data_IF_191284209898
#
_entry.id   IF_191284209898
#
_cell.length_a   1.000
_cell.length_b   1.000
_cell.length_c   1.000
_cell.angle_alpha   90.00
_cell.angle_beta   90.00
_cell.angle_gamma   90.00
#
_symmetry.space_group_name_H-M   'P 1'
#
loop_
_entity.id
_entity.type
_entity.pdbx_description
1 polymer ?
#
# COMPACT_ATOMS: atom_id res chain seq x y z
N UNK A 1 47.45 20.57 -38.78
CA UNK A 1 46.84 19.34 -38.27
C UNK A 1 46.65 18.91 -37.41
N UNK A 2 46.84 19.75 -36.10
CA UNK A 2 47.00 19.65 -34.51
C UNK A 2 45.19 20.06 -34.28
N UNK A 3 44.36 21.14 -34.95
CA UNK A 3 43.29 21.99 -34.40
C UNK A 3 42.29 20.72 -35.04
N UNK A 4 42.17 20.31 -36.44
CA UNK A 4 41.59 18.89 -36.67
C UNK A 4 41.24 18.27 -36.02
N UNK A 5 42.80 17.40 -35.65
CA UNK A 5 42.56 16.74 -34.40
C UNK A 5 41.85 16.99 -33.14
N UNK A 6 41.81 18.21 -32.61
CA UNK A 6 41.77 18.43 -31.41
C UNK A 6 39.85 18.62 -31.62
N UNK A 7 39.41 19.07 -32.64
CA UNK A 7 37.90 19.60 -32.96
C UNK A 7 37.42 17.99 -33.13
N UNK A 8 37.74 17.22 -33.69
CA UNK A 8 37.52 15.44 -33.84
C UNK A 8 37.82 14.84 -32.52
N UNK A 9 38.57 15.38 -31.20
CA UNK A 9 38.57 14.94 -30.12
C UNK A 9 37.81 15.63 -29.37
N UNK A 10 36.92 16.82 -29.76
CA UNK A 10 35.57 17.28 -28.87
C UNK A 10 34.83 16.65 -29.53
N UNK A 11 34.28 16.07 -30.49
CA UNK A 11 32.99 15.54 -30.92
C UNK A 11 33.15 14.38 -30.27
N UNK A 12 33.56 13.47 -30.26
CA UNK A 12 33.83 12.24 -30.11
C UNK A 12 33.44 12.01 -28.80
N UNK A 13 34.19 13.25 -27.98
CA UNK A 13 33.49 13.49 -26.57
C UNK A 13 32.35 13.42 -26.03
N UNK A 14 31.92 14.93 -26.70
CA UNK A 14 30.45 15.17 -26.52
C UNK A 14 29.71 14.04 -27.05
N UNK A 15 29.66 12.94 -28.09
CA UNK A 15 28.46 12.14 -28.72
C UNK A 15 28.78 10.64 -27.36
N UNK A 16 30.06 10.74 -26.57
CA UNK A 16 30.35 9.77 -26.17
C UNK A 16 29.39 10.21 -24.62
N UNK A 17 29.05 11.05 -24.16
CA UNK A 17 28.51 11.27 -23.08
C UNK A 17 26.91 11.70 -23.14
N UNK A 18 26.03 11.87 -24.47
CA UNK A 18 24.79 11.49 -24.96
C UNK A 18 24.50 10.26 -24.68
N UNK A 19 25.76 8.68 -24.33
CA UNK A 19 25.20 7.63 -24.50
C UNK A 19 25.40 7.01 -23.25
N UNK A 20 25.90 7.56 -22.42
CA UNK A 20 26.08 7.47 -20.78
C UNK A 20 24.34 7.44 -20.19
N UNK A 21 23.45 8.25 -20.82
CA UNK A 21 21.99 8.66 -20.25
C UNK A 21 21.27 7.55 -20.11
N UNK A 22 21.29 6.81 -21.57
CA UNK A 22 20.05 5.69 -21.50
C UNK A 22 20.05 4.42 -20.82
N UNK A 23 20.92 4.28 -20.05
CA UNK A 23 20.95 2.77 -19.41
C UNK A 23 21.07 3.23 -17.31
N UNK A 24 19.64 4.24 -17.11
CA UNK A 24 18.87 4.15 -15.94
C UNK A 24 17.83 2.92 -16.06
N UNK A 25 18.15 1.61 -15.41
CA UNK A 25 17.22 0.84 -15.23
C UNK A 25 16.69 1.57 -13.45
N UNK A 26 15.22 1.95 -13.76
CA UNK A 26 14.91 2.39 -12.47
C UNK A 26 14.37 1.12 -11.84
N UNK A 27 15.37 0.75 -10.24
CA UNK A 27 15.24 -0.09 -9.56
C UNK A 27 14.35 0.14 -8.76
N UNK A 28 12.74 -0.93 -9.37
CA UNK A 28 11.64 -0.96 -8.50
C UNK A 28 11.74 -0.58 -7.67
N UNK A 29 11.28 0.53 -6.92
CA UNK A 29 11.04 0.77 -5.25
C UNK A 29 11.18 -0.29 -4.73
N UNK A 30 11.93 -0.51 -3.72
CA UNK A 30 11.59 -1.55 -2.62
C UNK A 30 10.72 -1.14 -2.25
N UNK A 31 9.29 -2.06 -2.53
CA UNK A 31 7.92 -2.55 -2.16
C UNK A 31 8.97 -3.01 -0.33
N UNK A 32 8.02 -2.36 0.39
CA UNK A 32 8.53 -2.72 1.84
C UNK A 32 7.97 -4.41 1.66
N UNK A 33 8.83 -5.38 1.96
CA UNK A 33 8.78 -6.67 2.16
C UNK A 33 7.49 -6.58 3.39
N UNK A 34 6.64 -7.34 3.17
CA UNK A 34 5.29 -7.43 4.11
C UNK A 34 6.39 -8.52 5.23
N UNK A 35 6.11 -7.92 6.45
CA UNK A 35 6.96 -8.74 7.85
C UNK A 35 6.37 -9.93 7.13
N UNK A 36 7.74 -11.01 7.26
CA UNK A 36 7.28 -12.64 7.32
C UNK A 36 6.99 -12.79 8.70
N UNK A 37 5.95 -13.78 9.02
CA UNK A 37 5.30 -14.22 10.40
C UNK A 37 6.30 -14.95 11.37
N UNK A 38 7.13 -14.23 11.96
CA UNK A 38 7.83 -15.04 12.84
C UNK A 38 7.15 -15.92 13.65
N UNK A 39 7.40 -17.62 13.66
CA UNK A 39 6.14 -18.10 14.07
C UNK A 39 7.00 -18.39 15.57
N UNK A 40 7.11 -17.32 16.83
CA UNK A 40 7.53 -17.43 18.37
C UNK A 40 7.37 -15.89 18.94
N UNK A 41 7.25 -14.80 18.02
CA UNK A 41 6.68 -13.42 18.48
C UNK A 41 5.07 -13.27 18.02
N UNK A 42 4.70 -12.54 19.13
CA UNK A 42 3.48 -12.32 18.98
C UNK A 42 3.48 -11.22 17.38
N UNK A 43 2.78 -10.84 16.50
CA UNK A 43 2.88 -9.79 15.68
C UNK A 43 2.27 -8.25 15.94
N UNK A 44 3.03 -7.85 15.04
CA UNK A 44 2.97 -6.51 15.63
C UNK A 44 1.77 -5.90 15.66
N UNK A 45 0.62 -6.52 15.26
CA UNK A 45 -0.78 -6.33 15.36
C UNK A 45 -0.98 -6.97 15.96
N UNK A 46 -0.56 -8.35 16.60
CA UNK A 46 -1.45 -8.51 18.35
C UNK A 46 -0.82 -7.57 19.51
N UNK A 47 0.03 -7.31 19.30
CA UNK A 47 0.99 -6.19 20.11
C UNK A 47 0.08 -4.83 20.14
N UNK A 48 0.16 -4.61 19.18
CA UNK A 48 -1.22 -3.12 19.15
C UNK A 48 -2.15 -3.66 19.22
N UNK A 49 -2.92 -4.50 19.04
CA UNK A 49 -4.18 -4.40 19.83
C UNK A 49 -4.30 -4.29 21.25
N UNK A 50 -3.59 -5.64 21.87
CA UNK A 50 -3.64 -5.25 23.05
C UNK A 50 -2.86 -3.85 23.80
N UNK A 51 -2.31 -3.42 23.23
CA UNK A 51 -1.91 -2.25 23.41
C UNK A 51 -2.96 -1.03 23.83
N UNK A 52 -4.30 -1.14 23.18
CA UNK A 52 -5.40 -0.43 22.16
C UNK A 52 -6.13 -0.63 23.44
N UNK A 53 -5.99 -1.76 23.74
CA UNK A 53 -7.07 -2.56 24.80
C UNK A 53 -8.09 -2.60 23.41
N UNK A 54 -8.10 -3.05 22.47
CA UNK A 54 -9.45 -3.17 20.98
C UNK A 54 -9.51 -4.92 20.79
N UNK A 55 -8.54 -6.16 21.42
CA UNK A 55 -9.05 -7.26 21.41
C UNK A 55 -10.44 -7.52 21.07
N UNK A 56 -11.06 -8.25 20.60
CA UNK A 56 -12.57 -8.57 20.17
C UNK A 56 -12.97 -7.21 20.11
N UNK A 57 -12.74 -6.40 19.45
CA UNK A 57 -13.92 -5.30 19.00
C UNK A 57 -13.84 -5.68 17.42
N UNK A 58 -15.37 -5.24 17.16
CA UNK A 58 -15.54 -5.37 15.69
C UNK A 58 -15.39 -4.07 15.51
N UNK A 59 -14.77 -3.76 14.18
CA UNK A 59 -14.96 -2.31 13.52
C UNK A 59 -15.89 -2.23 12.09
N UNK A 60 -16.40 -1.85 12.02
CA UNK A 60 -17.87 -1.81 11.09
C UNK A 60 -17.58 -0.66 10.23
N UNK A 61 -17.59 -0.98 9.30
CA UNK A 61 -17.16 -0.30 7.92
C UNK A 61 -18.23 -0.22 6.87
N UNK A 62 -18.38 0.66 6.08
CA UNK A 62 -19.20 0.77 5.03
C UNK A 62 -18.22 1.66 3.87
N UNK A 63 -18.39 0.78 3.08
CA UNK A 63 -17.81 1.39 1.82
C UNK A 63 -18.32 0.87 0.35
N UNK A 64 -17.87 1.62 -1.12
CA UNK A 64 -18.62 2.07 -2.58
C UNK A 64 -17.82 0.49 -3.02
N UNK A 65 -18.46 -0.59 -3.28
CA UNK A 65 -18.80 -1.96 -3.40
C UNK A 65 -17.63 -2.02 -4.86
N UNK A 66 -16.50 -1.52 -4.64
CA UNK A 66 -15.48 -1.41 -5.67
C UNK A 66 -14.48 -3.02 -5.69
N UNK A 67 -13.61 -3.41 -6.81
CA UNK A 67 -12.80 -4.65 -6.73
C UNK A 67 -11.76 -4.36 -5.52
N UNK A 68 -11.30 -3.15 -5.48
CA UNK A 68 -10.67 -2.99 -3.34
C UNK A 68 -11.13 -2.97 -2.26
N UNK A 69 -12.38 -2.49 -2.22
CA UNK A 69 -13.50 -2.84 -1.31
C UNK A 69 -13.67 -4.30 -0.86
N UNK A 70 -14.07 -5.20 -2.20
CA UNK A 70 -14.09 -6.33 -2.07
C UNK A 70 -12.79 -7.57 -1.72
N UNK A 71 -11.59 -7.01 -1.94
CA UNK A 71 -10.42 -7.38 -1.67
C UNK A 71 -9.85 -7.12 -0.47
N UNK A 72 -10.42 -5.87 0.06
CA UNK A 72 -10.67 -5.38 1.87
C UNK A 72 -11.29 -6.58 2.67
N UNK A 73 -12.33 -6.07 2.21
CA UNK A 73 -13.45 -7.58 3.18
C UNK A 73 -13.37 -8.79 2.79
N UNK A 74 -13.08 -9.63 2.05
CA UNK A 74 -13.41 -10.75 1.47
C UNK A 74 -11.13 -11.75 1.70
N UNK A 75 -10.04 -10.68 2.26
CA UNK A 75 -8.98 -11.09 2.08
C UNK A 75 -8.00 -10.00 3.07
N UNK A 76 -8.19 -8.92 3.17
CA UNK A 76 -7.41 -8.21 4.24
C UNK A 76 -8.05 -8.29 5.78
N UNK A 77 -9.51 -7.81 5.82
CA UNK A 77 -10.21 -8.24 7.21
C UNK A 77 -9.82 -9.58 7.59
N UNK A 78 -10.34 -10.65 7.10
CA UNK A 78 -9.69 -11.92 7.30
C UNK A 78 -8.55 -12.06 8.27
N UNK A 79 -7.55 -11.63 7.26
CA UNK A 79 -6.15 -11.94 7.97
C UNK A 79 -5.65 -11.28 9.00
N UNK A 80 -6.24 -9.59 8.63
CA UNK A 80 -6.29 -8.67 10.19
C UNK A 80 -6.52 -9.18 11.31
N UNK A 81 -7.89 -9.62 11.31
CA UNK A 81 -8.72 -10.29 12.10
C UNK A 81 -8.03 -11.55 12.91
N UNK A 82 -7.19 -12.34 12.37
CA UNK A 82 -6.35 -13.61 12.65
C UNK A 82 -4.88 -13.22 12.98
N UNK A 83 -4.71 -12.29 12.61
CA UNK A 83 -3.47 -11.23 13.34
C UNK A 83 -3.52 -10.48 14.61
N UNK A 84 -4.69 -9.93 14.69
CA UNK A 84 -5.26 -9.04 16.09
C UNK A 84 -5.96 -9.23 16.77
N UNK A 85 -7.15 -10.17 16.34
CA UNK A 85 -7.98 -10.96 17.36
C UNK A 85 -9.18 -9.79 16.87
N UNK A 86 -8.66 -9.14 16.16
CA UNK A 86 -10.13 -7.36 16.28
C UNK A 86 -10.68 -7.96 14.73
N UNK A 87 -11.84 -8.21 14.90
CA UNK A 87 -13.06 -8.09 13.83
C UNK A 87 -13.12 -7.01 12.97
N UNK A 88 -13.57 -7.19 11.62
CA UNK A 88 -13.68 -6.19 11.04
C UNK A 88 -15.20 -6.84 10.10
N UNK A 89 -16.13 -5.85 9.75
CA UNK A 89 -17.23 -6.11 9.36
C UNK A 89 -17.28 -4.84 8.16
N UNK A 90 -16.44 -5.37 6.84
CA UNK A 90 -16.89 -3.80 5.98
C UNK A 90 -17.82 -4.57 4.95
N UNK A 91 -18.63 -3.68 4.94
CA UNK A 91 -20.34 -3.38 3.77
C UNK A 91 -19.73 -3.45 2.84
N UNK A 92 -19.61 -3.54 2.08
CA UNK A 92 -19.53 -3.00 0.47
C UNK A 92 -20.95 -2.42 -0.10
N UNK A 93 -21.82 -1.28 -0.51
CA UNK A 93 -22.76 -0.48 -0.88
C UNK A 93 -22.45 0.10 -1.83
N UNK A 94 -23.59 0.41 -2.61
CA UNK A 94 -23.76 1.58 -4.32
C UNK A 94 -22.59 2.72 -3.36
N UNK A 95 -22.44 3.87 -4.26
CA UNK A 95 -22.25 5.20 -4.24
C UNK A 95 -23.06 5.83 -3.18
N UNK A 96 -24.16 5.73 -3.88
CA UNK A 96 -25.86 6.75 -3.62
C UNK A 96 -26.17 5.92 -1.77
N UNK A 97 -25.86 4.74 -1.61
CA UNK A 97 -25.75 4.30 -0.23
C UNK A 97 -25.16 4.48 0.69
N UNK A 98 -23.78 4.44 -0.14
CA UNK A 98 -22.32 4.55 1.05
C UNK A 98 -22.39 5.69 2.25
N UNK A 99 -22.52 6.59 1.42
CA UNK A 99 -22.92 8.30 2.59
C UNK A 99 -24.04 8.01 3.28
N UNK A 100 -25.33 7.43 2.93
CA UNK A 100 -26.58 8.13 3.61
C UNK A 100 -26.28 6.66 4.77
N UNK A 101 -26.08 5.66 4.07
CA UNK A 101 -26.11 4.79 5.85
C UNK A 101 -25.03 5.16 6.72
N UNK A 102 -23.87 5.85 6.57
CA UNK A 102 -23.00 6.35 7.26
C UNK A 102 -23.28 7.31 8.37
N UNK A 103 -24.15 8.30 7.39
CA UNK A 103 -25.22 9.41 8.30
C UNK A 103 -26.31 8.85 8.84
N UNK A 104 -26.85 7.92 8.65
CA UNK A 104 -28.23 7.40 9.51
C UNK A 104 -27.52 6.42 10.65
N UNK A 105 -26.30 5.50 10.28
CA UNK A 105 -25.69 4.91 11.20
C UNK A 105 -24.93 5.86 12.57
N UNK A 106 -24.66 7.06 11.80
CA UNK A 106 -24.22 7.96 12.83
C UNK A 106 -25.41 8.67 13.40
N UNK A 107 -26.09 8.77 13.05
CA UNK A 107 -27.56 9.42 13.78
C UNK A 107 -28.67 8.58 14.61
N UNK A 108 -28.48 7.32 14.67
CA UNK A 108 -29.04 6.02 15.39
C UNK A 108 -28.00 6.12 16.42
N UNK A 109 -26.36 6.01 16.56
CA UNK A 109 -25.71 6.24 17.75
C UNK A 109 -25.44 4.08 17.14
N UNK A 110 -25.41 3.89 15.66
CA UNK A 110 -24.80 2.54 15.95
C UNK A 110 -24.05 2.15 14.64
#
# INVERSE_FOLDING_TARGET
MLQRKMVVLIGIMVLFSMILSACTTVAPAAQPAAPAADAGEASWWQTAAQAAGCEGVTLRGVSESTPPTRFAAEVLAPAFEAASGIKVELEPTSWDEMYSKAINDMQAGT
#
